data_IF_405274234026
#
_entry.id   IF_405274234026
#
_cell.length_a   1.000
_cell.length_b   1.000
_cell.length_c   1.000
_cell.angle_alpha   90.00
_cell.angle_beta   90.00
_cell.angle_gamma   90.00
#
_symmetry.space_group_name_H-M   'P 1'
#
loop_
_entity.id
_entity.type
_entity.pdbx_description
1 polymer ?
#
# COMPACT_ATOMS: atom_id res chain seq x y z
N UNK A 1 2.57 -11.01 -12.93
CA UNK A 1 2.92 -9.62 -13.38
C UNK A 1 2.29 -8.91 -12.40
N UNK A 2 3.54 -7.69 -11.34
CA UNK A 2 2.25 -6.81 -10.50
C UNK A 2 2.54 -5.31 -12.04
N UNK A 3 1.60 -4.61 -11.48
CA UNK A 3 0.79 -3.26 -12.38
C UNK A 3 0.01 -2.74 -10.90
N UNK A 4 0.42 -1.65 -11.90
CA UNK A 4 -0.16 -0.38 -10.78
C UNK A 4 -2.05 -0.47 -10.62
N UNK A 5 -2.75 0.04 -9.33
CA UNK A 5 -4.08 0.10 -9.59
C UNK A 5 -4.46 1.49 -9.88
N UNK A 6 -5.36 1.74 -11.29
CA UNK A 6 -5.57 2.94 -11.54
C UNK A 6 -6.49 3.80 -11.04
N UNK A 7 -6.82 2.95 -9.90
CA UNK A 7 -7.44 4.04 -8.91
C UNK A 7 -6.84 4.56 -7.91
N UNK A 8 -5.76 4.15 -7.70
CA UNK A 8 -4.63 4.76 -6.87
C UNK A 8 -3.72 6.26 -6.76
N UNK A 9 -4.54 6.97 -7.55
CA UNK A 9 -3.79 7.76 -8.19
C UNK A 9 -3.97 9.62 -6.99
N UNK A 10 -4.96 9.34 -6.59
CA UNK A 10 -5.13 10.72 -6.22
C UNK A 10 -4.45 11.14 -4.51
N UNK A 11 -3.52 10.04 -3.99
CA UNK A 11 -2.62 10.67 -2.99
C UNK A 11 -1.30 10.75 -3.83
N UNK A 12 -0.55 11.76 -4.14
CA UNK A 12 0.87 11.89 -4.60
C UNK A 12 1.95 11.49 -3.53
N UNK A 13 1.54 11.02 -2.29
CA UNK A 13 2.81 10.60 -1.23
C UNK A 13 2.69 9.05 -1.60
N UNK A 14 1.51 7.85 -2.22
CA UNK A 14 1.60 6.63 -2.03
C UNK A 14 0.74 6.32 -3.04
N UNK A 15 0.77 4.51 -3.48
CA UNK A 15 0.57 4.25 -4.36
C UNK A 15 0.10 2.76 -4.19
N UNK A 16 -1.04 2.10 -5.31
CA UNK A 16 -1.07 0.88 -4.66
C UNK A 16 -0.31 0.15 -5.87
N UNK A 17 0.10 -1.34 -5.86
CA UNK A 17 0.41 -1.73 -7.09
C UNK A 17 -0.22 -3.47 -6.35
N UNK A 18 -0.93 -4.15 -7.53
CA UNK A 18 -1.33 -5.19 -7.31
C UNK A 18 -0.74 -6.59 -7.90
N UNK A 19 0.05 -6.94 -7.14
CA UNK A 19 0.67 -8.48 -7.06
C UNK A 19 -0.71 -9.51 -7.90
N UNK A 20 0.07 -10.93 -7.61
CA UNK A 20 -0.84 -12.05 -7.75
C UNK A 20 -2.14 -12.54 -6.75
N UNK A 21 -1.41 -12.98 -5.68
CA UNK A 21 -2.28 -12.56 -4.42
C UNK A 21 -1.93 -11.58 -3.49
N UNK A 22 -1.20 -10.27 -2.98
CA UNK A 22 -0.90 -9.54 -2.90
C UNK A 22 -1.14 -8.37 -3.51
N UNK A 23 -1.31 -7.26 -2.12
CA UNK A 23 -1.24 -6.11 -2.44
C UNK A 23 -0.50 -5.07 -1.82
N UNK A 24 0.05 -4.59 -2.59
CA UNK A 24 1.59 -3.51 -2.08
C UNK A 24 0.81 -1.82 -1.75
N UNK A 25 1.37 -1.78 -0.67
CA UNK A 25 1.31 -0.24 -0.51
C UNK A 25 2.56 0.55 -1.01
N UNK A 26 2.65 1.52 -1.60
CA UNK A 26 4.04 2.32 -1.44
C UNK A 26 3.79 3.52 -1.64
N UNK A 27 5.14 3.67 -0.26
CA UNK A 27 5.49 4.87 -0.16
C UNK A 27 6.42 5.59 -1.16
N UNK A 28 6.25 6.99 -1.60
CA UNK A 28 7.54 7.77 -2.65
C UNK A 28 8.93 8.01 -1.42
N UNK A 29 9.66 8.37 -1.81
CA UNK A 29 11.29 8.47 -1.50
C UNK A 29 10.85 9.52 0.02
N UNK A 30 10.13 10.97 -0.55
CA UNK A 30 9.96 11.87 0.17
C UNK A 30 8.62 11.91 1.48
N UNK A 31 8.12 10.65 1.67
CA UNK A 31 7.02 10.27 2.21
C UNK A 31 7.44 9.45 3.33
N UNK A 32 8.26 8.53 3.09
CA UNK A 32 9.02 7.59 3.55
C UNK A 32 9.09 8.02 5.44
N UNK A 33 9.32 8.88 5.52
CA UNK A 33 9.48 9.47 6.95
C UNK A 33 7.91 9.48 7.88
N UNK A 34 7.08 9.99 7.01
CA UNK A 34 5.95 10.03 7.54
C UNK A 34 4.85 8.36 7.91
N UNK A 35 5.90 7.74 7.34
CA UNK A 35 5.22 5.73 7.90
C UNK A 35 6.17 5.53 8.93
N UNK A 36 7.61 5.62 8.49
CA UNK A 36 8.24 5.40 9.43
C UNK A 36 7.98 5.60 11.12
N UNK A 37 7.69 7.21 11.20
CA UNK A 37 7.03 8.24 12.62
C UNK A 37 5.42 7.52 13.07
N UNK A 38 4.92 6.23 12.69
CA UNK A 38 3.57 5.73 12.64
C UNK A 38 4.07 4.24 13.48
N UNK A 39 5.33 4.12 12.40
CA UNK A 39 5.48 2.38 13.03
C UNK A 39 6.55 3.09 14.19
N UNK A 40 7.30 3.83 14.62
CA UNK A 40 7.55 3.95 15.48
C UNK A 40 6.82 4.28 16.81
N UNK A 41 5.76 4.67 17.11
CA UNK A 41 4.76 4.75 18.03
C UNK A 41 4.27 3.34 18.32
N UNK A 42 4.60 2.13 17.62
CA UNK A 42 3.34 1.37 18.25
C UNK A 42 2.19 1.24 17.71
N UNK A 43 1.47 2.14 17.11
CA UNK A 43 0.00 2.15 16.75
C UNK A 43 -0.60 1.15 16.12
N UNK A 44 0.63 1.38 14.85
CA UNK A 44 0.01 0.11 13.77
C UNK A 44 -0.32 -1.17 14.20
N UNK A 45 1.26 -1.73 15.29
CA UNK A 45 1.05 -2.94 15.42
C UNK A 45 -0.27 -3.24 16.22
N UNK A 46 -0.24 -2.31 17.20
CA UNK A 46 -1.31 -2.74 18.33
C UNK A 46 -2.83 -2.60 17.66
N UNK A 47 -3.22 -1.57 16.29
CA UNK A 47 -4.32 -2.05 15.08
C UNK A 47 -4.28 -3.14 14.69
N UNK A 48 -3.26 -3.33 13.99
CA UNK A 48 -2.88 -5.02 13.50
C UNK A 48 -3.89 -6.22 14.39
N UNK A 49 -3.12 -6.06 15.86
CA UNK A 49 -3.36 -7.30 17.06
C UNK A 49 -4.75 -6.98 17.37
N UNK A 50 -5.10 -5.93 17.41
CA UNK A 50 -6.98 -5.65 17.48
C UNK A 50 -7.75 -6.10 16.53
N UNK A 51 -7.59 -6.39 15.11
CA UNK A 51 -8.37 -6.42 14.21
C UNK A 51 -8.92 -5.26 13.56
N UNK A 52 -8.20 -3.87 14.31
CA UNK A 52 -9.07 -2.85 13.66
C UNK A 52 -8.01 -2.42 11.95
N UNK A 53 -7.02 -2.97 11.77
CA UNK A 53 -6.10 -2.91 10.61
C UNK A 53 -5.64 -4.28 9.93
N UNK A 54 -5.97 -4.40 8.96
CA UNK A 54 -5.29 -5.40 8.34
C UNK A 54 -4.26 -5.79 8.49
N UNK A 55 -3.54 -6.72 8.42
CA UNK A 55 -2.21 -7.44 7.97
C UNK A 55 -1.30 -6.42 7.44
N UNK A 56 -0.02 -6.20 8.26
CA UNK A 56 0.65 -4.75 7.09
C UNK A 56 2.05 -5.43 7.37
N UNK A 57 3.14 -6.12 6.35
CA UNK A 57 4.07 -6.07 6.70
C UNK A 57 5.05 -5.55 5.59
N UNK A 58 6.04 -4.81 6.50
CA UNK A 58 7.05 -3.94 5.83
C UNK A 58 7.81 -4.98 5.17
N UNK A 59 8.14 -4.78 3.55
CA UNK A 59 8.92 -5.63 2.72
C UNK A 59 10.42 -4.74 2.44
N UNK A 60 11.06 -6.26 2.71
CA UNK A 60 12.57 -5.28 2.13
C UNK A 60 12.56 -4.83 0.60
N UNK A 61 13.46 -4.05 0.65
CA UNK A 61 14.19 -3.34 -0.64
C UNK A 61 14.30 -4.60 -1.71
N UNK A 62 15.02 -5.58 -1.76
CA UNK A 62 15.31 -6.71 -2.38
C UNK A 62 14.17 -7.30 -2.50
N UNK A 63 13.41 -7.82 -1.86
CA UNK A 63 12.06 -8.27 -2.24
C UNK A 63 11.32 -7.49 -2.87
N UNK A 64 11.02 -5.97 -3.05
CA UNK A 64 10.53 -5.28 -3.77
C UNK A 64 11.11 -4.59 -5.04
N UNK A 65 12.21 -5.58 -5.54
CA UNK A 65 13.34 -5.52 -6.70
C UNK A 65 12.00 -5.16 -8.15
N UNK A 66 10.93 -6.17 -8.16
CA UNK A 66 10.19 -6.01 -9.05
C UNK A 66 9.22 -5.12 -9.47
N UNK A 67 8.79 -4.28 -8.10
CA UNK A 67 8.16 -3.37 -8.07
C UNK A 67 8.72 -1.98 -8.40
N UNK A 68 9.56 -2.12 -8.61
CA UNK A 68 10.61 -0.29 -9.16
C UNK A 68 10.34 -0.39 -10.82
N UNK A 69 10.00 -1.66 -11.52
CA UNK A 69 9.22 -1.34 -12.94
C UNK A 69 8.13 -0.85 -13.21
N UNK A 70 7.53 -1.03 -11.87
CA UNK A 70 6.13 -0.42 -11.50
C UNK A 70 5.54 0.49 -11.31
N UNK A 71 6.43 1.20 -10.06
CA UNK A 71 6.45 2.63 -9.46
C UNK A 71 8.62 3.22 -9.68
N UNK A 72 8.86 3.66 -10.42
CA UNK A 72 10.27 3.76 -9.57
C UNK A 72 10.11 5.19 -8.39
N UNK A 73 9.37 5.76 -7.97
CA UNK A 73 9.82 6.78 -7.11
C UNK A 73 9.42 5.57 -5.68
N UNK A 74 9.07 4.59 -5.50
CA UNK A 74 9.14 3.49 -4.54
C UNK A 74 9.96 4.20 -3.57
N UNK A 75 9.74 4.82 -2.37
CA UNK A 75 10.93 4.97 -1.26
C UNK A 75 10.77 3.90 0.31
N UNK A 76 9.66 3.25 0.49
CA UNK A 76 9.17 2.45 0.61
C UNK A 76 7.78 1.37 0.60
N UNK A 77 7.96 0.28 0.72
CA UNK A 77 6.95 -0.78 0.84
C UNK A 77 6.38 -1.76 2.00
N UNK A 78 4.83 -1.72 1.99
CA UNK A 78 3.90 -2.93 2.60
C UNK A 78 3.21 -3.71 1.77
N UNK A 79 3.39 -4.59 2.33
CA UNK A 79 2.51 -6.09 1.91
C UNK A 79 1.41 -5.86 2.92
N UNK A 80 -0.05 -6.02 2.13
CA UNK A 80 -1.07 -6.43 2.31
C UNK A 80 -1.92 -7.70 1.86
N UNK A 81 -2.61 -8.59 2.98
CA UNK A 81 -2.75 -9.86 2.43
C UNK A 81 -4.85 -9.13 1.32
N UNK A 82 -4.82 -9.77 0.39
CA UNK A 82 -5.66 -9.38 -0.74
C UNK A 82 -7.05 -9.99 -0.11
N UNK A 83 -7.97 -8.97 0.23
CA UNK A 83 -8.83 -8.96 0.44
C UNK A 83 -10.32 -9.32 -0.68
N UNK A 84 -11.28 -10.02 -0.73
CA UNK A 84 -11.88 -11.03 -1.82
C UNK A 84 -12.80 -10.08 -2.09
N UNK A 85 -13.09 -8.53 -1.68
CA UNK A 85 -13.78 -7.45 -2.35
C UNK A 85 -13.19 -6.23 -2.03
N UNK A 86 -14.06 -5.43 -3.38
CA UNK A 86 -13.64 -3.97 -2.65
C UNK A 86 -13.97 -3.29 -0.96
N UNK A 87 -13.17 -3.01 -0.54
CA UNK A 87 -13.45 -2.50 1.07
C UNK A 87 -14.52 -0.84 0.70
N UNK A 88 -13.75 -0.17 0.14
CA UNK A 88 -13.87 1.01 -0.31
C UNK A 88 -14.68 1.92 -0.70
N UNK A 89 -16.08 1.25 -1.69
CA UNK A 89 -16.96 1.32 -1.99
C UNK A 89 -17.74 2.48 -2.28
N UNK A 90 -17.71 3.13 -0.73
CA UNK A 90 -18.28 4.59 -0.53
C UNK A 90 -17.68 5.73 -0.83
N UNK A 91 -16.08 5.97 -1.00
CA UNK A 91 -15.15 6.48 -1.44
C UNK A 91 -14.53 6.74 -2.32
N UNK A 92 -15.30 5.95 -3.53
CA UNK A 92 -15.24 6.41 -5.02
C UNK A 92 -16.14 7.88 -5.73
N UNK A 93 -15.60 8.66 -6.47
CA UNK A 93 -16.64 9.43 -7.18
C UNK A 93 -17.04 8.28 -8.18
N UNK A 94 -18.13 8.79 -9.31
CA UNK A 94 -18.43 7.73 -10.21
C UNK A 94 -17.75 7.17 -11.32
N UNK A 95 -16.44 7.90 -11.25
CA UNK A 95 -15.46 7.97 -12.50
C UNK A 95 -14.81 6.52 -11.71
N UNK A 96 -14.77 6.15 -10.70
CA UNK A 96 -13.83 5.08 -10.05
C UNK A 96 -14.89 3.96 -10.34
N UNK A 97 -16.13 4.03 -10.54
CA UNK A 97 -17.27 3.01 -11.01
C UNK A 97 -17.44 2.12 -12.37
N UNK A 98 -17.03 2.80 -13.33
CA UNK A 98 -16.80 2.41 -14.61
C UNK A 98 -15.63 1.08 -15.25
#
# INVERSE_FOLDING_TARGET
>A
MVRPDPGSFRDPASGILLGRNQVYRYFTSGHVADFEAIVETGLLDSLVASGAVIETKLIGMEEAAELYSAAPEIGLVVEHPRIPFISYAYEWPFEMLK
#
